data_IF_280489440863
#
_entry.id   IF_280489440863
#
_cell.length_a   1.000
_cell.length_b   1.000
_cell.length_c   1.000
_cell.angle_alpha   90.00
_cell.angle_beta   90.00
_cell.angle_gamma   90.00
#
_symmetry.space_group_name_H-M   'P 1'
#
loop_
_entity.id
_entity.type
_entity.pdbx_description
1 polymer ?
#
# COMPACT_ATOMS: atom_id res chain seq x y z
N UNK A 1 18.78 -11.24 -20.34
CA UNK A 1 18.01 -10.86 -19.70
C UNK A 1 17.91 -9.62 -18.99
N UNK A 2 16.51 -8.68 -19.42
CA UNK A 2 16.45 -7.10 -19.77
C UNK A 2 15.10 -6.63 -19.41
N UNK A 3 14.91 -6.03 -18.76
CA UNK A 3 13.73 -4.94 -18.38
C UNK A 3 13.77 -3.50 -19.27
N UNK A 4 12.15 -3.38 -20.06
CA UNK A 4 12.27 -2.38 -21.36
C UNK A 4 11.68 -0.90 -20.57
N UNK A 5 10.80 -1.49 -19.85
CA UNK A 5 9.71 -0.68 -19.28
C UNK A 5 8.91 -1.56 -18.19
N UNK A 6 8.26 -0.67 -17.49
CA UNK A 6 6.75 -1.04 -16.52
C UNK A 6 5.77 -0.08 -16.45
N UNK A 7 5.11 -0.76 -16.24
CA UNK A 7 3.70 0.49 -16.01
C UNK A 7 2.46 -0.33 -15.09
N UNK A 8 1.46 0.84 -14.45
CA UNK A 8 0.82 0.23 -13.62
C UNK A 8 -0.69 0.72 -14.46
N UNK A 9 -1.72 -0.79 -15.17
CA UNK A 9 -2.77 -0.39 -15.59
C UNK A 9 -2.13 -0.27 -17.17
N UNK A 10 -1.77 0.66 -17.64
CA UNK A 10 -1.57 1.41 -18.88
C UNK A 10 -0.05 2.15 -19.21
N UNK A 11 0.50 1.72 -20.08
CA UNK A 11 1.91 2.38 -20.17
C UNK A 11 2.14 3.62 -20.15
N UNK A 12 3.30 4.06 -19.62
CA UNK A 12 3.40 5.42 -19.20
C UNK A 12 2.98 5.72 -17.63
N UNK A 13 2.06 5.26 -16.91
CA UNK A 13 1.51 5.12 -15.81
C UNK A 13 2.35 4.48 -14.73
N UNK A 14 3.14 5.31 -13.74
CA UNK A 14 4.60 4.29 -12.71
C UNK A 14 3.85 5.12 -11.53
N UNK A 15 2.38 4.98 -11.28
CA UNK A 15 1.97 5.45 -10.08
C UNK A 15 0.63 4.63 -9.82
N UNK A 16 0.68 3.27 -8.57
CA UNK A 16 -0.50 2.84 -8.49
C UNK A 16 -0.71 2.64 -7.09
N UNK A 17 -2.11 1.69 -7.35
CA UNK A 17 -2.39 1.19 -5.54
C UNK A 17 -1.87 0.14 -5.35
N UNK A 18 -2.38 -0.40 -4.03
CA UNK A 18 -1.95 -1.64 -3.22
C UNK A 18 -3.07 -2.46 -3.86
N UNK A 19 -2.54 -3.52 -4.69
CA UNK A 19 -3.71 -4.56 -5.40
C UNK A 19 -3.97 -4.21 -6.83
N UNK A 20 -3.38 -3.03 -7.19
CA UNK A 20 -3.10 -2.98 -8.58
C UNK A 20 -2.50 -3.79 -9.38
N UNK A 21 -2.49 -4.10 -10.35
CA UNK A 21 -1.70 -4.83 -11.31
C UNK A 21 -0.76 -4.29 -11.97
N UNK A 22 0.81 -4.57 -12.15
CA UNK A 22 1.94 -4.00 -12.70
C UNK A 22 1.82 -5.08 -13.52
N UNK A 23 2.55 -4.51 -15.07
CA UNK A 23 3.26 -4.63 -16.16
C UNK A 23 4.15 -4.40 -16.35
N UNK A 24 5.47 -5.73 -16.20
CA UNK A 24 6.66 -5.46 -16.17
C UNK A 24 7.47 -5.87 -18.07
N UNK A 25 8.05 -5.45 -18.58
CA UNK A 25 8.13 -5.78 -20.12
C UNK A 25 9.43 -5.76 -20.16
N UNK A 26 10.40 -6.53 -21.23
CA UNK A 26 11.21 -6.95 -21.37
C UNK A 26 11.69 -8.18 -22.27
N UNK A 27 13.36 -8.83 -21.73
CA UNK A 27 13.45 -9.82 -22.83
C UNK A 27 13.65 -11.02 -21.65
N UNK A 28 13.63 -12.16 -22.14
CA UNK A 28 13.81 -13.36 -21.47
C UNK A 28 13.53 -13.18 -19.87
N UNK A 29 12.14 -12.75 -19.56
CA UNK A 29 12.09 -12.77 -18.26
C UNK A 29 10.89 -13.77 -17.69
N UNK A 30 11.14 -15.09 -18.86
CA UNK A 30 10.45 -16.29 -18.29
C UNK A 30 11.44 -16.94 -17.20
N UNK A 31 12.93 -16.45 -17.53
CA UNK A 31 14.07 -17.28 -16.55
C UNK A 31 13.49 -16.68 -15.23
N UNK A 32 12.86 -15.17 -14.93
CA UNK A 32 12.40 -14.54 -13.57
C UNK A 32 11.72 -15.28 -13.01
N UNK A 33 11.49 -15.58 -11.66
CA UNK A 33 11.00 -16.32 -10.69
C UNK A 33 10.55 -15.75 -9.78
N UNK A 34 10.76 -14.59 -9.32
CA UNK A 34 10.70 -13.45 -8.17
C UNK A 34 10.15 -12.52 -8.76
N UNK A 35 9.45 -11.43 -7.79
CA UNK A 35 9.28 -10.31 -7.72
C UNK A 35 9.48 -9.53 -6.45
N UNK A 36 10.34 -8.30 -6.12
CA UNK A 36 10.23 -7.82 -5.23
C UNK A 36 10.22 -6.14 -5.39
N UNK A 37 9.07 -5.94 -4.68
CA UNK A 37 8.72 -4.28 -4.70
C UNK A 37 9.40 -4.08 -2.88
N UNK A 38 9.77 -2.82 -3.41
CA UNK A 38 10.27 -1.94 -2.07
C UNK A 38 9.89 -2.42 -0.74
N UNK A 39 10.07 -2.10 -0.04
CA UNK A 39 9.30 -3.07 1.37
C UNK A 39 8.57 -4.44 1.62
N UNK A 40 8.94 -4.78 0.43
CA UNK A 40 8.06 -6.11 0.74
C UNK A 40 8.69 -7.56 0.69
N UNK A 41 8.34 -8.90 0.84
CA UNK A 41 9.19 -9.89 0.31
C UNK A 41 8.95 -10.46 -0.89
N UNK A 42 9.64 -11.34 -1.24
CA UNK A 42 9.77 -11.44 -2.59
C UNK A 42 8.23 -12.18 -2.93
N UNK A 43 7.79 -11.90 -4.03
CA UNK A 43 6.17 -12.51 -5.21
C UNK A 43 6.82 -13.53 -5.76
N UNK A 44 6.72 -14.64 -5.21
CA UNK A 44 7.08 -16.16 -5.97
C UNK A 44 6.39 -16.40 -7.47
N UNK A 45 6.58 -16.84 -8.45
CA UNK A 45 6.30 -17.04 -9.93
C UNK A 45 4.92 -17.65 -9.82
N UNK A 46 4.57 -18.49 -8.71
CA UNK A 46 3.19 -18.94 -8.43
C UNK A 46 1.97 -18.11 -8.31
N UNK A 47 2.53 -16.98 -7.75
CA UNK A 47 1.78 -15.41 -7.17
C UNK A 47 1.57 -14.42 -8.61
N UNK A 48 2.36 -14.88 -10.09
CA UNK A 48 2.24 -14.04 -11.06
C UNK A 48 0.54 -13.70 -11.39
N UNK A 49 0.56 -12.85 -12.04
CA UNK A 49 -0.77 -12.38 -12.86
C UNK A 49 -0.87 -13.10 -14.16
N UNK A 50 0.29 -13.10 -14.81
CA UNK A 50 0.81 -13.69 -16.36
C UNK A 50 2.58 -13.60 -16.32
N UNK A 51 3.16 -14.36 -16.93
CA UNK A 51 4.51 -14.60 -16.69
C UNK A 51 5.12 -15.18 -18.37
N UNK A 52 5.55 -14.92 -19.20
CA UNK A 52 6.04 -15.44 -20.49
C UNK A 52 7.21 -14.67 -20.57
N UNK A 53 7.84 -14.56 -22.38
CA UNK A 53 9.45 -14.32 -22.04
C UNK A 53 9.81 -12.71 -22.08
N UNK A 54 8.36 -11.84 -22.47
CA UNK A 54 8.57 -10.49 -23.03
C UNK A 54 7.88 -9.76 -21.54
N UNK A 55 6.87 -10.68 -20.71
CA UNK A 55 5.83 -9.90 -19.72
C UNK A 55 6.15 -10.63 -18.44
N UNK A 56 5.91 -10.43 -17.30
CA UNK A 56 5.54 -10.40 -16.09
C UNK A 56 4.99 -9.66 -15.67
N UNK A 57 3.44 -10.23 -15.46
CA UNK A 57 2.40 -9.27 -14.62
C UNK A 57 2.30 -9.70 -13.22
N UNK A 58 2.48 -8.70 -12.05
CA UNK A 58 1.93 -9.38 -10.67
C UNK A 58 1.57 -8.09 -10.04
N UNK A 59 0.70 -8.61 -8.72
CA UNK A 59 -0.55 -7.10 -8.24
C UNK A 59 0.48 -6.54 -7.32
N UNK A 60 0.37 -5.56 -7.13
CA UNK A 60 1.39 -4.56 -5.84
C UNK A 60 0.35 -4.99 -4.53
N UNK A 61 1.64 -5.67 -3.29
CA UNK A 61 1.25 -6.45 -2.32
C UNK A 61 0.96 -5.22 -1.51
N UNK A 62 0.45 -5.52 -0.44
CA UNK A 62 -0.06 -5.10 0.78
C UNK A 62 1.15 -3.80 1.58
N UNK A 63 2.49 -4.57 1.61
CA UNK A 63 3.70 -4.22 2.02
C UNK A 63 4.36 -3.27 1.14
N UNK A 64 3.83 -3.01 -0.54
CA UNK A 64 4.99 -2.34 -1.08
C UNK A 64 4.99 -0.76 -0.99
N UNK A 65 5.97 -0.14 -0.67
CA UNK A 65 6.37 1.26 -1.08
C UNK A 65 6.94 1.94 -1.93
N UNK A 66 7.53 3.23 -2.07
CA UNK A 66 7.43 3.57 -3.68
C UNK A 66 9.58 3.05 -3.59
N UNK A 67 9.76 2.91 -4.53
CA UNK A 67 10.88 2.85 -5.00
C UNK A 67 10.91 1.56 -6.17
N UNK A 68 12.09 1.49 -6.69
CA UNK A 68 12.49 0.79 -7.75
C UNK A 68 11.96 -0.90 -7.84
N UNK A 69 11.69 -1.65 -8.46
CA UNK A 69 11.10 -3.51 -8.56
C UNK A 69 12.16 -4.17 -9.03
N UNK A 70 12.18 -5.05 -8.23
CA UNK A 70 13.35 -6.04 -8.28
C UNK A 70 13.10 -7.16 -9.05
N UNK A 71 13.72 -7.78 -10.21
CA UNK A 71 13.56 -8.98 -10.53
C UNK A 71 14.66 -10.38 -10.31
N UNK A 72 14.06 -10.94 -9.94
CA UNK A 72 15.15 -11.91 -9.39
C UNK A 72 14.77 -13.62 -9.91
N UNK A 73 15.90 -14.33 -10.34
CA UNK A 73 15.80 -15.88 -10.30
C UNK A 73 15.73 -17.09 -9.29
N UNK A 74 15.81 -16.08 -8.07
CA UNK A 74 15.65 -16.59 -6.60
C UNK A 74 16.38 -17.90 -6.47
N UNK A 75 17.49 -18.03 -6.95
CA UNK A 75 18.95 -19.12 -7.07
C UNK A 75 19.91 -17.90 -6.21
N UNK A 76 20.56 -19.17 -5.09
CA UNK A 76 21.46 -18.09 -4.41
C UNK A 76 22.37 -17.45 -5.26
N UNK A 77 23.26 -16.55 -4.98
CA UNK A 77 24.14 -15.74 -5.99
C UNK A 77 23.78 -16.16 -7.42
N UNK A 78 22.24 -15.84 -7.72
CA UNK A 78 21.74 -15.23 -9.02
C UNK A 78 21.41 -14.22 -9.26
N UNK A 79 21.18 -14.06 -10.04
CA UNK A 79 20.52 -13.19 -11.22
C UNK A 79 19.88 -11.91 -10.57
N UNK A 80 19.94 -10.39 -10.19
CA UNK A 80 18.67 -9.88 -9.93
C UNK A 80 18.74 -8.83 -11.08
N UNK A 81 17.71 -8.00 -11.52
CA UNK A 81 17.81 -6.38 -12.25
C UNK A 81 17.21 -5.98 -11.48
N UNK A 82 17.30 -4.60 -11.51
CA UNK A 82 16.23 -3.63 -11.07
C UNK A 82 15.96 -2.51 -12.54
N UNK A 83 14.07 -2.11 -12.22
CA UNK A 83 14.04 -0.77 -12.62
C UNK A 83 14.58 0.58 -12.52
N UNK A 84 14.82 0.75 -13.60
CA UNK A 84 15.56 2.30 -14.12
C UNK A 84 14.64 3.35 -13.28
N UNK A 85 13.35 3.45 -13.30
CA UNK A 85 12.56 4.39 -12.57
C UNK A 85 11.51 3.53 -11.40
N UNK A 86 11.58 4.41 -10.38
CA UNK A 86 10.75 3.57 -9.28
C UNK A 86 9.28 4.11 -9.53
N UNK A 87 8.34 2.80 -9.12
CA UNK A 87 6.97 2.98 -8.82
C UNK A 87 6.40 3.65 -7.47
N UNK A 88 5.60 4.49 -7.92
CA UNK A 88 5.42 5.98 -7.21
C UNK A 88 3.91 4.74 -6.16
N UNK A 89 4.19 4.51 -5.14
CA UNK A 89 2.70 4.09 -4.28
C UNK A 89 2.10 4.79 -3.78
N UNK A 90 0.80 4.81 -4.36
CA UNK A 90 -0.17 6.23 -3.41
C UNK A 90 -0.17 5.70 -1.75
N UNK A 91 0.09 6.78 -1.16
CA UNK A 91 -0.60 6.55 0.15
C UNK A 91 -1.79 7.27 0.81
N UNK A 92 -2.51 7.31 1.53
CA UNK A 92 -3.18 8.07 2.24
C UNK A 92 -2.91 8.96 2.55
N UNK A 93 -3.79 10.50 1.82
CA UNK A 93 -3.34 11.45 2.97
C UNK A 93 -5.01 12.11 3.56
N UNK A 94 -4.46 12.34 4.98
CA UNK A 94 -5.40 13.18 5.88
C UNK A 94 -5.46 14.47 5.77
N UNK A 95 -7.09 14.89 5.85
CA UNK A 95 -7.05 16.04 6.34
C UNK A 95 -6.76 16.39 7.60
N UNK A 96 -6.36 17.47 8.44
CA UNK A 96 -6.09 17.58 9.57
C UNK A 96 -7.53 17.97 10.51
N UNK A 97 -7.83 17.55 11.18
CA UNK A 97 -9.09 18.21 12.25
C UNK A 97 -8.29 18.67 13.79
N UNK A 98 -9.13 19.86 13.79
CA UNK A 98 -8.76 20.69 14.65
C UNK A 98 -8.92 20.10 16.11
N UNK A 99 -7.97 20.12 17.00
CA UNK A 99 -7.74 19.94 18.22
C UNK A 99 -9.17 20.08 18.91
N UNK A 100 -9.53 19.22 19.84
CA UNK A 100 -10.95 19.10 20.47
C UNK A 100 -10.78 18.19 21.54
N UNK A 101 -11.88 18.24 22.08
CA UNK A 101 -12.28 17.37 22.61
C UNK A 101 -13.25 16.46 22.22
N UNK A 102 -13.15 15.53 22.27
CA UNK A 102 -14.02 13.94 21.56
C UNK A 102 -14.34 13.19 23.10
N UNK A 103 -15.00 12.62 22.92
CA UNK A 103 -16.03 11.76 24.03
C UNK A 103 -15.55 10.22 23.04
N UNK A 104 -15.48 9.39 24.41
CA UNK A 104 -16.11 7.61 24.14
C UNK A 104 -17.46 7.89 23.49
N UNK A 105 -17.45 6.96 22.78
CA UNK A 105 -18.82 6.27 21.40
C UNK A 105 -19.42 7.86 20.49
N UNK A 106 -18.79 8.97 20.72
CA UNK A 106 -18.64 9.90 19.81
C UNK A 106 -18.36 9.34 18.33
N UNK A 107 -19.03 9.71 17.64
CA UNK A 107 -19.08 9.58 15.93
C UNK A 107 -18.05 10.38 15.25
N UNK A 108 -16.60 9.80 15.08
CA UNK A 108 -15.71 10.92 14.24
C UNK A 108 -16.19 10.55 13.29
N UNK A 109 -15.89 11.40 11.96
CA UNK A 109 -15.88 11.93 10.93
C UNK A 109 -14.28 12.21 10.17
N UNK A 110 -13.18 11.48 9.61
CA UNK A 110 -12.34 11.35 8.44
C UNK A 110 -12.40 11.64 7.28
N UNK A 111 -11.78 12.85 7.10
CA UNK A 111 -11.73 13.06 5.55
C UNK A 111 -10.64 13.23 5.33
N UNK A 112 -10.33 12.80 3.85
CA UNK A 112 -9.06 12.55 2.93
C UNK A 112 -9.02 11.80 1.95
N UNK A 113 -8.01 11.16 1.16
CA UNK A 113 -7.76 10.26 -0.01
C UNK A 113 -7.21 8.96 0.14
N UNK A 114 -7.35 8.04 -0.91
CA UNK A 114 -7.15 6.65 -1.04
C UNK A 114 -7.40 5.91 0.42
N UNK A 115 -8.36 6.33 1.45
CA UNK A 115 -8.57 5.75 2.65
C UNK A 115 -9.74 3.71 2.35
N UNK A 116 -9.59 3.44 1.42
CA UNK A 116 -10.10 2.26 0.84
C UNK A 116 -8.97 1.74 1.09
N UNK A 117 -7.46 2.13 1.35
CA UNK A 117 -6.26 1.70 1.89
C UNK A 117 -6.00 0.99 3.14
N UNK A 118 -6.83 1.83 4.26
CA UNK A 118 -7.11 1.88 5.49
C UNK A 118 -7.51 0.61 6.10
N UNK A 119 -6.61 0.22 7.19
CA UNK A 119 -7.51 -1.20 7.76
C UNK A 119 -7.37 -0.51 9.68
N UNK A 120 -7.00 0.19 9.66
CA UNK A 120 -7.29 0.49 11.42
C UNK A 120 -7.73 2.36 11.55
N UNK A 121 -7.99 2.83 12.62
CA UNK A 121 -7.85 3.83 13.01
C UNK A 121 -7.11 3.56 14.68
N UNK A 122 -5.94 4.71 14.76
CA UNK A 122 -5.28 4.21 16.20
C UNK A 122 -5.22 5.39 16.99
N UNK A 123 -5.84 4.91 17.64
CA UNK A 123 -5.80 6.46 19.25
C UNK A 123 -4.69 5.74 20.50
N UNK A 124 -4.53 6.68 20.99
CA UNK A 124 -3.92 6.95 22.13
C UNK A 124 -4.37 6.16 23.71
N UNK A 125 -4.28 4.86 23.24
CA UNK A 125 -4.59 3.37 24.28
C UNK A 125 -5.89 2.49 23.83
N UNK A 126 -5.83 2.51 22.85
CA UNK A 126 -6.54 1.60 21.62
C UNK A 126 -7.03 2.06 19.87
N UNK A 127 -7.14 1.21 19.32
CA UNK A 127 -7.33 0.38 18.26
C UNK A 127 -8.35 -0.13 17.86
N UNK A 128 -9.36 1.23 16.63
CA UNK A 128 -10.55 0.49 15.83
C UNK A 128 -10.33 -0.21 14.18
N UNK A 129 -10.30 -1.72 14.06
CA UNK A 129 -10.01 -2.08 13.17
C UNK A 129 -11.40 -1.60 12.13
N UNK A 130 -11.10 -1.82 10.87
CA UNK A 130 -12.29 -1.20 9.54
C UNK A 130 -13.37 -2.46 9.89
N UNK A 131 -13.19 -3.59 10.19
CA UNK A 131 -14.50 -4.12 10.61
C UNK A 131 -15.35 -3.90 11.61
N UNK A 132 -14.92 -2.75 12.14
CA UNK A 132 -15.74 -1.94 13.18
C UNK A 132 -15.94 -0.61 13.26
N UNK A 133 -15.34 0.04 11.48
CA UNK A 133 -15.65 1.19 11.44
C UNK A 133 -17.46 1.68 11.12
N UNK A 134 -17.88 2.63 10.88
CA UNK A 134 -19.32 2.83 11.02
C UNK A 134 -19.57 3.13 9.68
N UNK A 135 -18.29 3.65 8.43
CA UNK A 135 -18.65 3.47 7.65
C UNK A 135 -16.83 3.76 6.60
N UNK A 136 -16.84 2.95 5.82
CA UNK A 136 -15.26 3.31 4.55
C UNK A 136 -15.82 3.65 3.08
N UNK A 137 -15.06 4.81 2.83
CA UNK A 137 -14.99 4.86 1.68
C UNK A 137 -13.17 5.43 0.81
N UNK A 138 -13.12 5.82 -0.24
CA UNK A 138 -12.06 6.63 -0.82
C UNK A 138 -11.40 8.31 0.29
N UNK A 139 -12.81 8.15 0.62
CA UNK A 139 -12.95 9.82 0.81
C UNK A 139 -13.09 10.04 2.43
N UNK A 140 -13.45 9.30 2.94
CA UNK A 140 -13.92 9.14 4.16
C UNK A 140 -14.07 8.21 5.43
N UNK A 141 -13.77 7.89 6.28
CA UNK A 141 -13.91 6.98 7.21
C UNK A 141 -15.12 7.48 8.77
N UNK A 142 -15.85 7.10 9.11
CA UNK A 142 -16.88 7.21 10.14
C UNK A 142 -16.69 6.32 11.28
N UNK A 143 -15.91 6.37 12.59
CA UNK A 143 -15.61 5.90 13.71
C UNK A 143 -16.13 6.46 14.43
N UNK A 144 -16.41 5.26 15.61
CA UNK A 144 -16.67 5.41 17.20
C UNK A 144 -15.49 5.63 17.90
N UNK A 145 -15.09 6.77 18.61
CA UNK A 145 -14.42 6.55 19.35
C UNK A 145 -14.57 5.53 20.78
N UNK A 146 -13.34 4.57 20.86
CA UNK A 146 -12.93 3.54 21.61
C UNK A 146 -13.57 4.46 23.07
N UNK A 147 -13.37 2.98 23.94
CA UNK A 147 -13.87 3.85 25.56
C UNK A 147 -12.27 3.96 26.01
N UNK A 148 -11.15 2.60 25.89
CA UNK A 148 -9.84 3.47 25.77
C UNK A 148 -9.05 3.88 25.76
N UNK A 149 -9.73 4.74 24.55
CA UNK A 149 -9.21 6.14 24.00
C UNK A 149 -8.68 7.01 24.72
N UNK A 150 -7.56 7.37 24.99
CA UNK A 150 -6.63 8.47 25.82
C UNK A 150 -6.29 9.86 24.95
N UNK A 151 -6.20 11.10 25.57
CA UNK A 151 -5.81 12.33 25.14
C UNK A 151 -4.11 11.71 23.91
N UNK A 152 -4.32 12.43 22.84
CA UNK A 152 -3.13 12.21 21.91
C UNK A 152 -3.37 12.27 20.30
N UNK A 153 -2.53 12.06 20.03
CA UNK A 153 -2.40 12.15 18.41
C UNK A 153 -2.83 10.43 18.31
N UNK A 154 -4.14 10.76 16.69
CA UNK A 154 -4.48 9.50 16.26
C UNK A 154 -4.09 9.15 14.83
N UNK A 155 -4.03 8.28 14.34
CA UNK A 155 -3.35 7.77 13.04
C UNK A 155 -4.72 6.97 12.25
N UNK A 156 -4.48 7.06 10.75
CA UNK A 156 -4.99 6.54 9.67
C UNK A 156 -4.15 5.17 9.46
N UNK A 157 -3.88 4.10 9.75
CA UNK A 157 -3.22 2.97 9.66
C UNK A 157 -3.43 2.16 8.12
N UNK A 158 -2.49 2.03 7.41
CA UNK A 158 -2.82 1.04 6.33
C UNK A 158 -1.98 -0.05 6.22
N UNK A 159 -2.59 -1.30 5.23
CA UNK A 159 -2.40 -2.74 5.46
C UNK A 159 -0.59 -2.71 5.42
N UNK A 160 0.34 -1.51 4.92
CA UNK A 160 1.52 -2.04 4.92
C UNK A 160 2.22 -1.26 6.08
N UNK A 161 1.30 -0.77 7.34
CA UNK A 161 2.06 -0.67 8.28
C UNK A 161 1.84 1.11 8.55
N UNK A 162 1.70 1.96 7.60
CA UNK A 162 2.20 3.35 7.47
C UNK A 162 1.18 4.03 8.28
N UNK A 163 1.43 4.57 9.18
CA UNK A 163 0.86 5.48 9.86
C UNK A 163 0.40 6.76 9.89
N UNK A 164 -0.69 7.72 8.94
CA UNK A 164 -1.02 8.85 8.72
C UNK A 164 -1.01 9.52 9.91
N UNK A 165 -0.36 10.42 10.43
CA UNK A 165 -1.81 11.44 11.56
C UNK A 165 -2.71 12.20 11.03
N UNK A 166 -4.14 12.21 11.72
CA UNK A 166 -5.11 12.60 11.30
C UNK A 166 -5.37 14.09 12.46
N UNK A 167 -4.87 13.82 13.67
CA UNK A 167 -5.20 15.14 14.89
C UNK A 167 -5.25 14.78 16.23
N UNK A 168 -5.38 15.40 17.28
CA UNK A 168 -5.40 15.09 18.16
C UNK A 168 -6.70 15.23 18.92
N UNK A 169 -6.69 14.98 20.33
CA UNK A 169 -8.20 14.59 21.30
C UNK A 169 -7.87 14.71 22.67
#
# INVERSE_FOLDING_TARGET
>A
IEITQFFVGNEGTLVGNVGDVVTIKGDYLNLMHGVIFAGSDTIKEAEFVGHDRYTIQVKIPAEARTGVITLTDTIKDGTSLETKEELTINTPEATPIKDRTIKAGEILSIKGSSFDQIVSVKFEGATVDAADFKSQSAAEITVAVPDKATDGTFYVVTKSGIEVPVGNI
#
